data_IF_174058700187
#
_entry.id   IF_174058700187
#
_cell.length_a   1.000
_cell.length_b   1.000
_cell.length_c   1.000
_cell.angle_alpha   90.00
_cell.angle_beta   90.00
_cell.angle_gamma   90.00
#
_symmetry.space_group_name_H-M   'P 1'
#
loop_
_entity.id
_entity.type
_entity.pdbx_description
1 polymer ?
#
# COMPACT_ATOMS: atom_id res chain seq x y z
N UNK A 1 -2.24 -11.67 -37.47
CA UNK A 1 -3.86 -11.45 -37.08
C UNK A 1 -3.39 -12.47 -35.64
N UNK A 2 -2.36 -14.03 -35.85
CA UNK A 2 -1.64 -14.25 -34.67
C UNK A 2 -0.97 -14.03 -33.65
N UNK A 3 -0.19 -12.98 -34.01
CA UNK A 3 0.83 -11.96 -33.56
C UNK A 3 -0.08 -11.02 -33.04
N UNK A 4 -1.19 -10.31 -33.08
CA UNK A 4 -1.96 -9.59 -32.44
C UNK A 4 -2.45 -9.98 -31.05
N UNK A 5 -3.01 -11.61 -31.51
CA UNK A 5 -3.81 -11.91 -30.33
C UNK A 5 -3.19 -12.04 -29.42
N UNK A 6 -1.79 -12.61 -29.16
CA UNK A 6 -1.04 -13.00 -28.67
C UNK A 6 -0.45 -11.85 -27.55
N UNK A 7 -0.61 -10.57 -28.58
CA UNK A 7 -0.21 -9.04 -27.65
C UNK A 7 -1.48 -8.92 -27.12
N UNK A 8 -2.87 -9.02 -27.55
CA UNK A 8 -4.45 -8.84 -26.50
C UNK A 8 -4.23 -9.52 -25.37
N UNK A 9 -3.93 -10.84 -25.66
CA UNK A 9 -3.58 -12.24 -24.23
C UNK A 9 -2.77 -11.73 -23.73
N UNK A 10 -1.54 -11.33 -23.89
CA UNK A 10 -1.03 -10.60 -22.85
C UNK A 10 -0.98 -9.25 -21.94
N UNK A 11 -1.85 -8.13 -22.42
CA UNK A 11 -2.23 -7.38 -21.93
C UNK A 11 -3.42 -7.61 -21.31
N UNK A 12 -4.09 -7.96 -21.30
CA UNK A 12 -5.46 -8.56 -20.27
C UNK A 12 -4.67 -9.69 -19.19
N UNK A 13 -3.26 -10.25 -19.09
CA UNK A 13 -2.96 -10.68 -17.81
C UNK A 13 -2.43 -10.05 -17.02
N UNK A 14 -2.27 -8.22 -17.52
CA UNK A 14 -1.53 -7.24 -16.61
C UNK A 14 -2.66 -6.61 -16.11
N UNK A 15 -4.20 -7.09 -15.47
CA UNK A 15 -4.90 -6.27 -14.87
C UNK A 15 -4.83 -7.05 -13.02
N UNK A 16 -3.91 -5.86 -12.34
CA UNK A 16 -3.48 -6.38 -10.89
C UNK A 16 -5.04 -6.69 -10.38
N UNK A 17 -4.75 -8.00 -9.51
CA UNK A 17 -6.20 -7.64 -9.24
C UNK A 17 -6.49 -6.94 -7.26
N UNK A 18 -7.72 -6.63 -7.67
CA UNK A 18 -7.93 -5.44 -6.16
C UNK A 18 -7.74 -6.45 -5.13
N UNK A 19 -7.02 -6.18 -3.88
CA UNK A 19 -6.96 -6.97 -2.84
C UNK A 19 -8.29 -7.82 -2.11
N UNK A 20 -7.97 -9.31 -1.77
CA UNK A 20 -9.14 -9.73 -1.54
C UNK A 20 -9.28 -9.84 0.11
N UNK A 21 -10.16 -9.83 0.72
CA UNK A 21 -10.47 -10.07 2.41
C UNK A 21 -9.40 -10.66 3.36
N UNK A 22 -8.80 -11.75 2.45
CA UNK A 22 -7.24 -12.64 3.13
C UNK A 22 -6.46 -11.63 3.35
N UNK A 23 -6.06 -10.98 2.05
CA UNK A 23 -5.05 -10.81 1.84
C UNK A 23 -5.19 -9.33 2.74
N UNK A 24 -6.12 -8.54 2.40
CA UNK A 24 -6.50 -7.34 3.91
C UNK A 24 -6.35 -7.84 5.26
N UNK A 25 -6.65 -8.91 6.29
CA UNK A 25 -6.34 -9.34 7.11
C UNK A 25 -4.72 -9.86 7.14
N UNK A 26 -4.32 -10.57 6.25
CA UNK A 26 -2.75 -10.80 6.23
C UNK A 26 -1.80 -9.81 6.52
N UNK A 27 -2.03 -8.57 5.77
CA UNK A 27 -1.43 -7.27 5.40
C UNK A 27 -1.60 -6.64 7.08
N UNK A 28 -2.83 -6.31 7.84
CA UNK A 28 -2.77 -6.14 9.38
C UNK A 28 -1.94 -7.25 10.27
N UNK A 29 -2.19 -8.48 10.40
CA UNK A 29 -1.95 -9.38 11.24
C UNK A 29 -0.22 -9.43 10.72
N UNK A 30 0.33 -9.18 10.07
CA UNK A 30 1.79 -9.34 9.72
C UNK A 30 2.60 -8.04 10.31
N UNK A 31 1.26 -6.57 9.99
CA UNK A 31 1.95 -5.48 10.64
C UNK A 31 2.25 -5.45 12.35
N UNK A 32 1.14 -6.41 12.43
CA UNK A 32 0.40 -6.11 14.39
C UNK A 32 1.51 -6.84 15.46
N UNK A 33 1.62 -8.48 13.97
CA UNK A 33 2.75 -8.81 14.89
C UNK A 33 4.69 -8.43 14.92
N UNK A 34 4.65 -7.53 13.76
CA UNK A 34 5.98 -6.68 14.01
C UNK A 34 6.21 -5.74 15.12
N UNK A 35 4.58 -5.03 14.78
CA UNK A 35 4.60 -3.96 16.09
C UNK A 35 4.86 -4.27 17.59
N UNK A 36 4.24 -5.30 17.81
CA UNK A 36 4.31 -6.47 18.94
C UNK A 36 5.60 -6.46 19.23
N UNK A 37 6.52 -6.97 18.21
CA UNK A 37 8.09 -7.37 18.42
C UNK A 37 8.79 -6.26 18.65
N UNK A 38 8.36 -5.32 18.57
CA UNK A 38 9.96 -3.96 18.34
C UNK A 38 10.52 -4.33 19.80
N UNK A 39 11.82 -3.91 19.41
CA UNK A 39 13.03 -3.63 20.51
C UNK A 39 13.45 -2.53 20.55
N UNK A 40 13.68 -1.68 21.11
CA UNK A 40 13.36 -1.94 22.93
C UNK A 40 11.18 -1.98 22.60
N UNK A 41 10.68 -2.48 23.65
CA UNK A 41 9.56 -2.38 24.40
C UNK A 41 8.14 -0.65 23.92
N UNK A 42 7.74 -0.87 22.72
CA UNK A 42 7.54 0.29 22.44
C UNK A 42 6.15 0.44 24.15
N UNK A 43 6.02 1.65 24.32
CA UNK A 43 4.70 1.96 25.27
C UNK A 43 3.00 2.26 25.19
N UNK A 44 3.50 2.73 23.59
CA UNK A 44 2.00 3.32 23.39
C UNK A 44 1.95 2.51 21.75
N UNK A 45 2.10 1.49 21.48
CA UNK A 45 1.96 1.33 20.03
C UNK A 45 0.35 0.70 19.97
N UNK A 46 0.16 1.96 19.09
CA UNK A 46 -1.42 1.73 18.55
C UNK A 46 -1.84 0.56 17.74
N UNK A 47 -2.82 -0.28 17.93
CA UNK A 47 -3.26 -1.46 16.90
C UNK A 47 -3.60 -0.85 15.40
N UNK A 48 -3.65 -1.64 14.44
CA UNK A 48 -3.32 -1.13 13.15
C UNK A 48 -4.96 -1.74 12.84
N UNK A 49 -5.85 -0.90 12.35
CA UNK A 49 -7.34 -1.13 11.38
C UNK A 49 -6.91 -1.20 9.79
N UNK A 50 -7.11 -1.79 8.81
CA UNK A 50 -7.45 -1.76 7.62
C UNK A 50 -8.51 -0.47 6.98
N UNK A 51 -8.06 0.26 6.24
CA UNK A 51 -8.98 1.40 5.76
C UNK A 51 -8.92 1.66 4.40
N UNK A 52 -10.08 1.10 4.05
CA UNK A 52 -10.58 1.58 2.33
C UNK A 52 -10.01 2.48 1.75
N UNK A 53 -10.29 3.62 2.89
CA UNK A 53 -9.83 5.00 1.76
C UNK A 53 -8.49 5.01 1.72
N UNK A 54 -7.40 4.44 2.46
CA UNK A 54 -5.91 4.03 2.35
C UNK A 54 -5.92 3.25 1.10
N UNK A 55 -6.62 2.48 0.76
CA UNK A 55 -6.37 1.22 -0.06
C UNK A 55 -6.94 2.10 -1.68
N UNK A 56 -7.48 3.00 -1.65
CA UNK A 56 -8.11 3.76 -2.72
C UNK A 56 -6.79 4.86 -3.03
N UNK A 57 -6.26 5.30 -2.14
CA UNK A 57 -5.12 6.45 -2.27
C UNK A 57 -3.85 5.73 -3.01
N UNK A 58 -3.50 4.34 -1.85
CA UNK A 58 -2.29 3.89 -2.51
C UNK A 58 -2.31 3.53 -4.01
N UNK A 59 -3.77 2.77 -4.82
CA UNK A 59 -4.18 2.12 -5.54
C UNK A 59 -4.12 3.58 -7.03
N UNK A 60 -4.75 4.45 -6.89
CA UNK A 60 -4.34 6.08 -7.49
C UNK A 60 -2.81 6.61 -7.75
N UNK A 61 -1.97 6.14 -6.77
CA UNK A 61 -0.83 6.41 -6.16
C UNK A 61 0.08 5.81 -7.85
N UNK A 62 0.15 4.53 -7.39
CA UNK A 62 0.29 3.37 -8.51
C UNK A 62 0.51 3.00 -9.42
N UNK A 63 -0.95 4.03 -10.51
CA UNK A 63 -1.77 3.34 -11.60
C UNK A 63 -0.80 4.06 -12.36
N UNK A 64 -0.23 4.90 -12.21
CA UNK A 64 0.96 5.64 -13.04
C UNK A 64 2.31 4.85 -13.01
N UNK A 65 1.98 3.52 -12.28
CA UNK A 65 3.42 2.74 -12.12
C UNK A 65 4.56 4.15 -11.91
N UNK A 66 4.36 4.93 -11.62
CA UNK A 66 5.87 5.44 -11.03
C UNK A 66 6.71 5.20 -9.76
N UNK A 67 8.16 4.72 -9.92
CA UNK A 67 9.01 4.44 -8.83
C UNK A 67 8.76 5.44 -7.53
N UNK A 68 8.31 7.05 -7.90
CA UNK A 68 8.45 8.15 -6.54
C UNK A 68 7.62 7.95 -5.92
N UNK A 69 7.96 8.15 -4.41
CA UNK A 69 7.25 8.53 -3.63
C UNK A 69 6.25 9.55 -3.63
N UNK A 70 5.22 9.09 -3.23
CA UNK A 70 3.75 10.60 -2.97
C UNK A 70 4.27 11.51 -2.67
N UNK A 71 4.39 12.65 -3.46
CA UNK A 71 4.51 14.01 -2.88
C UNK A 71 3.46 14.47 -1.51
N UNK A 72 4.19 14.61 -0.23
CA UNK A 72 2.72 14.79 1.05
C UNK A 72 1.60 15.79 0.94
N UNK A 73 2.14 16.73 -0.37
CA UNK A 73 1.41 17.78 -0.30
C UNK A 73 0.08 17.95 -1.05
N UNK A 74 0.43 16.44 -2.01
CA UNK A 74 -0.80 16.36 -3.07
C UNK A 74 -1.48 14.64 -2.09
N UNK A 75 -1.49 14.28 -0.88
CA UNK A 75 -2.14 13.57 -0.48
C UNK A 75 -3.23 14.36 0.11
N UNK A 76 -4.42 13.61 0.92
CA UNK A 76 -5.55 14.10 1.47
C UNK A 76 -4.38 14.61 3.13
N UNK A 77 -4.84 15.20 3.83
CA UNK A 77 -4.26 16.28 5.14
C UNK A 77 -4.51 14.96 6.60
N UNK A 78 -5.10 14.44 5.92
CA UNK A 78 -5.42 13.29 7.14
C UNK A 78 -4.66 11.98 7.01
N UNK A 79 -4.47 12.06 5.88
CA UNK A 79 -3.13 10.76 5.15
C UNK A 79 -1.87 11.54 5.27
N UNK A 80 -1.61 13.06 4.88
CA UNK A 80 -0.12 13.23 4.54
C UNK A 80 0.88 13.19 5.57
N UNK A 81 0.02 12.81 7.19
CA UNK A 81 1.43 12.64 8.30
C UNK A 81 2.00 11.15 8.90
N UNK A 82 1.14 10.25 7.41
CA UNK A 82 1.90 9.08 7.54
C UNK A 82 3.12 9.14 6.63
N UNK A 83 3.77 9.88 5.50
CA UNK A 83 4.41 10.33 4.67
C UNK A 83 6.12 10.52 5.50
N UNK A 84 5.34 11.56 6.61
CA UNK A 84 6.43 12.35 7.24
C UNK A 84 7.29 11.22 8.37
N UNK A 85 6.86 10.63 8.77
CA UNK A 85 7.23 9.02 9.73
C UNK A 85 8.18 8.92 9.19
N UNK A 86 8.34 8.17 7.96
CA UNK A 86 9.31 7.35 7.88
C UNK A 86 10.83 7.77 7.38
N UNK A 87 10.37 9.60 7.12
CA UNK A 87 11.93 10.17 6.69
C UNK A 87 12.89 10.63 7.76
N UNK A 88 12.30 10.39 9.27
CA UNK A 88 13.09 11.06 10.21
C UNK A 88 13.60 9.73 11.01
N UNK A 89 14.61 8.94 10.66
CA UNK A 89 15.20 8.24 11.21
C UNK A 89 16.16 7.85 9.93
N UNK A 90 17.79 8.39 10.42
CA UNK A 90 18.71 8.00 10.17
C UNK A 90 19.68 7.27 11.03
#
# INVERSE_FOLDING_TARGET
MKTTIYFVALIWSVVGEMFTETERKEIVELHTQLRESVQPPASNMLMMRYSPELETLAEKWIVNCTSSLADPKTLDEHVAGVSTLVMRDG
#
